data_IF_340907174148
#
_entry.id   IF_340907174148
#
_cell.length_a   1.000
_cell.length_b   1.000
_cell.length_c   1.000
_cell.angle_alpha   90.00
_cell.angle_beta   90.00
_cell.angle_gamma   90.00
#
_symmetry.space_group_name_H-M   'P 1'
#
loop_
_entity.id
_entity.type
_entity.pdbx_description
1 polymer ?
#
# COMPACT_ATOMS: atom_id res chain seq x y z
N UNK A 1 -15.34 12.99 14.79
CA UNK A 1 -15.93 13.17 13.51
C UNK A 1 -15.15 13.18 12.22
N UNK A 2 -15.11 12.42 11.37
CA UNK A 2 -14.76 11.77 10.73
C UNK A 2 -14.15 12.81 9.60
N UNK A 3 -14.77 13.78 9.22
CA UNK A 3 -14.51 14.72 8.42
C UNK A 3 -15.51 16.23 8.43
N UNK A 4 -14.75 17.05 8.16
CA UNK A 4 -15.93 18.37 8.00
C UNK A 4 -15.36 18.82 6.73
N UNK A 5 -16.27 18.59 5.54
CA UNK A 5 -16.51 19.41 4.41
C UNK A 5 -16.54 20.26 4.11
N UNK A 6 -17.08 21.05 4.78
CA UNK A 6 -17.60 22.43 4.97
C UNK A 6 -16.14 23.43 5.68
N UNK A 7 -15.33 22.92 5.54
CA UNK A 7 -14.00 23.09 5.75
C UNK A 7 -12.85 23.31 4.97
N UNK A 8 -13.50 22.47 3.95
CA UNK A 8 -12.13 21.71 2.78
C UNK A 8 -11.46 20.83 3.25
N UNK A 9 -12.16 20.17 4.30
CA UNK A 9 -11.39 19.04 4.53
C UNK A 9 -12.02 17.75 3.82
N UNK A 10 -10.74 16.59 3.24
CA UNK A 10 -11.09 15.22 2.94
C UNK A 10 -10.52 15.84 0.93
N UNK A 11 -9.99 14.17 0.72
CA UNK A 11 -9.46 13.98 -0.55
C UNK A 11 -10.32 13.34 -1.55
N UNK A 12 -11.12 13.33 -2.24
CA UNK A 12 -12.09 12.07 -3.15
C UNK A 12 -10.98 11.49 -4.43
N UNK A 13 -11.30 10.14 -4.05
CA UNK A 13 -10.22 9.45 -4.89
C UNK A 13 -11.10 8.65 -5.66
N UNK A 14 -10.70 7.72 -6.72
CA UNK A 14 -11.52 7.38 -7.12
C UNK A 14 -10.81 5.48 -7.26
N UNK A 15 -10.52 4.73 -6.63
CA UNK A 15 -9.80 3.34 -6.73
C UNK A 15 -10.41 2.06 -7.48
N UNK A 16 -9.04 1.87 -7.98
CA UNK A 16 -9.83 0.65 -9.06
C UNK A 16 -10.18 -0.76 -7.99
N UNK A 17 -10.11 -1.77 -8.87
CA UNK A 17 -10.38 -3.46 -7.78
C UNK A 17 -8.95 -3.37 -7.25
N UNK A 18 -8.18 -3.17 -7.80
CA UNK A 18 -6.34 -4.01 -7.30
C UNK A 18 -6.34 -2.95 -6.41
N UNK A 19 -6.72 -1.69 -6.60
CA UNK A 19 -6.31 -0.68 -5.31
C UNK A 19 -7.10 -1.06 -4.12
N UNK A 20 -8.16 -1.36 -4.03
CA UNK A 20 -9.61 -1.23 -3.23
C UNK A 20 -8.66 -2.99 -2.32
N UNK A 21 -8.68 -4.23 -3.04
CA UNK A 21 -8.03 -5.25 -2.75
C UNK A 21 -6.97 -4.94 -1.71
N UNK A 22 -5.76 -4.11 -2.46
CA UNK A 22 -4.18 -4.43 -1.76
C UNK A 22 -4.64 -3.23 -0.31
N UNK A 23 -5.90 -1.96 -0.16
CA UNK A 23 -5.92 -1.73 0.92
C UNK A 23 -6.38 -2.72 1.71
N UNK A 24 -7.37 -3.16 1.39
CA UNK A 24 -7.89 -4.35 2.35
C UNK A 24 -6.81 -5.23 3.06
N UNK A 25 -6.65 -6.02 1.95
CA UNK A 25 -4.89 -6.48 2.27
C UNK A 25 -4.06 -5.76 3.70
N UNK A 26 -3.65 -4.64 3.42
CA UNK A 26 -3.31 -3.89 4.92
C UNK A 26 -4.13 -3.83 6.05
N UNK A 27 -5.23 -3.41 6.05
CA UNK A 27 -6.14 -3.38 6.82
C UNK A 27 -6.59 -4.29 7.89
N UNK A 28 -6.26 -5.63 6.92
CA UNK A 28 -6.68 -6.73 7.58
C UNK A 28 -5.80 -7.51 7.88
N UNK A 29 -4.74 -6.23 7.97
CA UNK A 29 -2.94 -7.06 8.07
C UNK A 29 -2.65 -8.26 7.62
N UNK A 30 -3.02 -8.84 6.57
CA UNK A 30 -2.16 -9.65 5.79
C UNK A 30 -0.51 -8.80 5.15
N UNK A 31 -0.82 -7.40 5.47
CA UNK A 31 0.25 -6.89 4.56
C UNK A 31 0.89 -5.47 6.04
N UNK A 32 2.13 -5.13 5.59
CA UNK A 32 2.53 -4.20 6.81
C UNK A 32 2.17 -2.86 6.16
N UNK A 33 2.37 -2.56 4.80
CA UNK A 33 2.41 -1.55 4.32
C UNK A 33 1.61 -1.60 2.67
N UNK A 34 1.40 -0.89 2.42
CA UNK A 34 1.48 -0.70 0.66
C UNK A 34 1.04 0.48 0.47
N UNK A 35 2.25 0.45 -0.96
CA UNK A 35 1.59 2.10 -1.81
C UNK A 35 1.50 2.41 -3.19
N UNK A 36 0.78 3.05 -4.07
CA UNK A 36 1.29 3.39 -5.07
C UNK A 36 0.84 4.23 -5.63
N UNK A 37 1.04 4.81 -7.10
CA UNK A 37 0.60 5.60 -7.57
C UNK A 37 -0.45 5.79 -8.10
N UNK A 38 -1.90 6.00 -7.79
CA UNK A 38 -3.17 6.27 -8.69
C UNK A 38 -3.02 7.24 -9.80
N UNK A 39 -3.59 6.64 -11.06
CA UNK A 39 -3.72 7.76 -11.87
C UNK A 39 -5.13 7.11 -11.99
N UNK A 40 -5.85 8.67 -11.80
CA UNK A 40 -7.42 9.08 -12.71
C UNK A 40 -7.21 9.87 -13.80
N UNK A 41 -7.82 9.43 -15.22
CA UNK A 41 -7.16 10.50 -16.05
C UNK A 41 -5.93 11.22 -16.41
N UNK A 42 -5.32 12.44 -16.44
CA UNK A 42 -4.54 12.85 -15.91
C UNK A 42 -3.63 12.85 -14.62
N UNK A 43 -4.72 13.32 -13.53
CA UNK A 43 -4.18 13.06 -12.19
C UNK A 43 -3.26 12.33 -11.97
N UNK A 44 -2.28 11.86 -10.87
CA UNK A 44 -1.49 10.96 -10.47
C UNK A 44 -1.54 11.21 -8.90
N UNK A 45 -1.69 10.76 -8.20
CA UNK A 45 -2.09 11.30 -6.90
C UNK A 45 -1.26 9.74 -6.14
N UNK A 46 -0.31 9.91 -4.91
CA UNK A 46 -0.31 8.79 -4.45
C UNK A 46 -0.81 8.24 -3.22
N UNK A 47 -0.55 7.49 -3.07
CA UNK A 47 -1.69 6.57 -1.88
C UNK A 47 -0.21 5.94 -0.94
N UNK A 48 -0.66 5.88 0.21
CA UNK A 48 -0.08 4.96 0.76
C UNK A 48 -0.54 4.55 2.01
N UNK A 49 -0.55 3.10 2.39
CA UNK A 49 -1.37 2.85 4.18
C UNK A 49 -0.29 1.79 4.76
N UNK A 50 0.09 1.81 6.11
CA UNK A 50 0.89 1.53 6.31
C UNK A 50 0.55 1.36 8.01
N UNK A 51 0.62 0.36 8.75
CA UNK A 51 0.50 0.65 10.54
C UNK A 51 1.49 1.13 11.21
N UNK A 52 1.24 1.69 11.80
CA UNK A 52 2.05 2.28 12.67
C UNK A 52 2.04 1.71 14.15
N UNK A 53 2.81 0.83 14.47
CA UNK A 53 2.43 -0.01 16.02
C UNK A 53 1.80 -1.46 15.41
N UNK A 54 0.74 -1.21 17.15
CA UNK A 54 -0.36 -2.78 16.97
C UNK A 54 -1.59 -2.21 16.67
N UNK A 55 -2.06 -0.89 16.79
CA UNK A 55 -3.49 -0.25 17.16
C UNK A 55 -3.44 1.14 16.10
N UNK A 56 -2.64 1.15 14.97
CA UNK A 56 -2.88 2.63 14.37
C UNK A 56 -2.44 2.42 12.75
N UNK A 57 -3.51 2.96 11.76
CA UNK A 57 -2.75 2.92 10.55
C UNK A 57 -3.12 4.25 10.20
N UNK A 58 -1.56 4.15 9.30
CA UNK A 58 -1.57 5.90 8.30
C UNK A 58 -1.87 5.81 6.98
N UNK A 59 -3.34 6.07 6.08
CA UNK A 59 -3.81 6.32 5.04
C UNK A 59 -3.45 7.58 4.96
N UNK A 60 -2.41 7.94 3.31
CA UNK A 60 -2.02 9.09 2.87
C UNK A 60 -2.52 8.76 1.70
N UNK A 61 -3.24 10.03 1.27
CA UNK A 61 -3.67 10.08 -0.12
C UNK A 61 -3.31 11.90 -0.60
N UNK A 62 -2.16 11.49 -1.36
CA UNK A 62 -1.69 12.68 -1.87
C UNK A 62 -1.03 13.75 -0.53
N UNK A 63 -1.30 14.94 -0.45
CA UNK A 63 -1.37 15.67 0.45
C UNK A 63 -1.87 15.70 1.77
N UNK A 64 -3.06 14.71 1.77
CA UNK A 64 -4.14 14.04 2.90
C UNK A 64 -3.52 13.21 3.90
N UNK A 65 -2.61 13.34 4.63
CA UNK A 65 -2.44 12.23 5.71
C UNK A 65 -3.78 11.75 6.85
N UNK A 66 -3.99 10.79 7.13
CA UNK A 66 -4.95 10.13 7.98
C UNK A 66 -4.57 9.11 8.86
N UNK A 67 -4.68 9.68 10.55
CA UNK A 67 -4.32 8.38 10.82
C UNK A 67 -5.79 7.82 11.20
N UNK A 68 -5.84 6.78 11.64
CA UNK A 68 -7.33 5.43 12.15
C UNK A 68 -6.66 5.10 12.68
N UNK A 69 -7.56 4.72 13.92
CA UNK A 69 -7.54 4.45 14.78
C UNK A 69 -8.11 2.64 14.94
N UNK A 70 -8.16 1.65 15.89
CA UNK A 70 -9.16 0.62 15.32
C UNK A 70 -10.44 0.41 15.14
N UNK A 71 -11.56 1.49 15.76
CA UNK A 71 -12.90 1.31 15.40
C UNK A 71 -12.96 2.06 13.82
N UNK A 72 -12.09 3.25 13.32
CA UNK A 72 -12.18 3.57 12.34
C UNK A 72 -11.68 2.72 11.04
N UNK A 73 -10.94 2.08 11.57
CA UNK A 73 -10.55 0.80 10.66
C UNK A 73 -11.37 0.02 10.27
N UNK A 74 -12.07 -0.92 11.38
CA UNK A 74 -13.51 -1.67 11.19
C UNK A 74 -13.99 -1.10 10.08
N UNK A 75 -14.74 -0.08 10.62
CA UNK A 75 -15.61 0.63 9.54
C UNK A 75 -15.09 0.72 8.20
N UNK A 76 -13.81 1.68 7.89
CA UNK A 76 -13.47 1.28 6.65
C UNK A 76 -13.03 0.04 5.92
N UNK A 77 -13.02 -1.18 6.45
CA UNK A 77 -12.84 -2.69 6.16
C UNK A 77 -14.02 -3.26 5.44
N UNK A 78 -14.85 -2.50 6.48
CA UNK A 78 -16.31 -3.03 6.05
C UNK A 78 -17.23 -2.42 5.22
N UNK A 79 -16.88 -0.82 5.02
CA UNK A 79 -17.13 -0.03 3.39
C UNK A 79 -16.30 -0.32 2.58
N UNK A 80 -15.11 -0.81 2.35
CA UNK A 80 -14.25 -1.36 1.53
C UNK A 80 -14.81 -2.49 0.80
N UNK A 81 -14.93 -3.44 1.79
CA UNK A 81 -15.46 -4.81 1.29
C UNK A 81 -16.94 -4.74 0.37
N UNK A 82 -17.97 -4.00 1.40
CA UNK A 82 -19.43 -4.07 1.00
C UNK A 82 -18.90 -3.10 -0.91
N UNK A 83 -18.10 -2.00 -0.87
CA UNK A 83 -17.68 -1.47 -2.06
C UNK A 83 -16.92 -2.56 -3.27
N UNK A 84 -16.35 -2.88 -2.93
CA UNK A 84 -16.11 -4.02 -3.63
C UNK A 84 -16.37 -5.20 -4.01
N UNK A 85 -17.53 -5.56 -3.21
CA UNK A 85 -18.33 -6.49 -3.54
C UNK A 85 -19.66 -5.97 -4.78
N UNK A 86 -19.86 -4.98 -4.83
CA UNK A 86 -20.83 -3.84 -5.51
C UNK A 86 -20.11 -3.94 -6.59
N UNK A 87 -19.30 -3.11 -7.17
CA UNK A 87 -18.18 -2.85 -7.97
C UNK A 87 -18.13 -4.43 -8.85
N UNK A 88 -17.78 -5.60 -8.01
CA UNK A 88 -17.91 -6.45 -8.86
C UNK A 88 -19.12 -7.26 -9.34
N UNK A 89 -20.11 -7.06 -8.67
CA UNK A 89 -21.63 -7.30 -9.10
C UNK A 89 -21.85 -6.66 -10.51
N UNK A 90 -21.86 -5.18 -10.39
CA UNK A 90 -22.42 -3.78 -11.26
C UNK A 90 -21.48 -4.64 -12.52
N UNK A 91 -19.98 -4.58 -12.35
CA UNK A 91 -18.89 -5.20 -13.37
C UNK A 91 -19.38 -6.67 -14.41
N UNK A 92 -19.60 -7.25 -13.66
CA UNK A 92 -19.85 -8.54 -13.95
C UNK A 92 -21.73 -9.01 -14.11
N UNK A 93 -22.82 -8.35 -13.74
CA UNK A 93 -23.91 -8.46 -14.32
C UNK A 93 -24.30 -7.94 -15.50
N UNK A 94 -24.03 -8.91 -16.61
CA UNK A 94 -24.61 -8.56 -17.94
C UNK A 94 -25.75 -8.08 -18.32
N UNK A 95 -26.71 -7.60 -16.90
CA UNK A 95 -27.92 -6.97 -17.55
C UNK A 95 -27.80 -5.59 -18.19
N UNK A 96 -28.20 -5.52 -19.43
CA UNK A 96 -28.72 -4.66 -20.27
C UNK A 96 -29.81 -4.15 -19.56
N UNK A 97 -29.54 -2.92 -19.05
CA UNK A 97 -30.79 -2.11 -17.98
C UNK A 97 -31.84 -2.04 -19.84
N UNK A 98 -32.86 -3.01 -19.99
CA UNK A 98 -33.99 -2.70 -20.46
C UNK A 98 -34.93 -2.42 -19.47
N UNK A 99 -35.76 -1.28 -19.31
CA UNK A 99 -36.82 -0.66 -18.60
C UNK A 99 -37.70 -1.42 -17.86
N UNK A 100 -37.98 -1.73 -16.50
CA UNK A 100 -38.90 -1.46 -15.76
C UNK A 100 -39.17 -1.92 -14.70
N UNK A 101 -39.38 -0.94 -13.66
CA UNK A 101 -39.56 -0.59 -12.35
C UNK A 101 -41.21 -1.09 -11.82
N UNK A 102 -40.80 -0.77 -10.51
CA UNK A 102 -40.87 -1.92 -9.36
C UNK A 102 -41.89 -2.40 -9.02
N UNK A 103 -41.84 -3.64 -7.77
CA UNK A 103 -42.40 -4.47 -6.37
C UNK A 103 -41.54 -4.72 -5.69
N UNK A 104 -41.45 -3.50 -4.49
CA UNK A 104 -42.20 -3.57 -3.37
C UNK A 104 -41.52 -4.62 -1.97
N UNK A 105 -41.17 -4.30 -1.22
CA UNK A 105 -40.48 -5.17 0.21
C UNK A 105 -41.28 -6.51 0.22
N UNK A 106 -40.09 -7.45 0.91
CA UNK A 106 -40.46 -7.67 1.67
C UNK A 106 -38.80 -8.26 2.52
N UNK A 107 -38.90 -7.62 4.23
CA UNK A 107 -37.79 -8.41 5.28
C UNK A 107 -38.32 -9.44 5.43
N UNK A 108 -37.21 -10.18 5.83
CA UNK A 108 -37.55 -11.56 6.43
C UNK A 108 -36.21 -11.99 7.15
N UNK A 109 -35.32 -11.13 8.23
CA UNK A 109 -34.24 -11.96 9.53
C UNK A 109 -34.73 -13.15 9.56
N UNK A 110 -33.36 -14.06 10.11
CA UNK A 110 -32.59 -14.96 10.52
C UNK A 110 -33.38 -16.56 9.69
N UNK A 111 -32.16 -17.55 9.32
CA UNK A 111 -31.41 -17.71 10.86
C UNK A 111 -30.20 -18.53 10.25
N UNK A 112 -29.11 -18.63 10.87
CA UNK A 112 -28.42 -19.92 11.40
C UNK A 112 -27.88 -20.86 10.37
N UNK A 113 -26.37 -21.42 10.51
CA UNK A 113 -25.51 -22.28 10.66
C UNK A 113 -25.76 -22.67 9.12
N UNK A 114 -24.39 -22.71 8.60
CA UNK A 114 -23.40 -24.25 8.94
C UNK A 114 -21.84 -23.64 8.32
N UNK A 115 -20.97 -23.90 9.00
CA UNK A 115 -19.58 -23.91 8.80
C UNK A 115 -18.88 -24.74 7.92
N UNK A 116 -18.21 -24.63 6.92
CA UNK A 116 -17.02 -25.46 6.54
C UNK A 116 -15.81 -24.54 6.07
N UNK A 117 -15.15 -24.84 7.21
CA UNK A 117 -13.63 -24.20 8.03
C UNK A 117 -12.67 -25.44 6.62
N UNK A 118 -12.46 -24.73 5.31
CA UNK A 118 -11.31 -25.55 4.99
C UNK A 118 -10.07 -24.71 5.72
N UNK A 119 -9.00 -25.51 6.31
CA UNK A 119 -7.71 -24.99 6.90
C UNK A 119 -6.86 -25.63 5.32
N UNK A 120 -6.76 -24.35 4.73
CA UNK A 120 -5.53 -23.76 3.97
C UNK A 120 -3.92 -24.00 4.86
N UNK A 121 -3.37 -25.14 5.43
CA UNK A 121 -2.42 -24.81 5.34
C UNK A 121 -1.70 -24.63 4.26
N UNK A 122 -0.74 -23.39 4.55
CA UNK A 122 0.66 -22.47 3.91
C UNK A 122 1.47 -22.52 4.48
N UNK A 123 1.96 -23.59 5.14
CA UNK A 123 3.60 -22.73 5.58
C UNK A 123 3.98 -22.30 4.65
N UNK A 124 5.42 -21.24 4.76
CA UNK A 124 6.33 -20.26 3.72
C UNK A 124 5.87 -20.39 2.67
N UNK A 125 5.29 -18.79 2.34
CA UNK A 125 5.37 -18.15 1.58
C UNK A 125 6.34 -16.91 1.59
N UNK A 126 7.30 -17.23 1.33
CA UNK A 126 8.83 -16.14 0.78
C UNK A 126 8.05 -15.88 0.00
N UNK A 127 7.46 -14.94 -0.70
CA UNK A 127 7.25 -14.20 -1.91
C UNK A 127 8.96 -13.37 -1.85
N UNK A 128 9.64 -13.84 -2.54
CA UNK A 128 10.62 -13.26 -3.45
C UNK A 128 9.71 -12.03 -3.99
N UNK A 129 10.00 -11.26 -3.67
CA UNK A 129 8.81 -9.93 -4.14
C UNK A 129 10.14 -9.47 -5.36
N UNK A 130 9.99 -9.92 -6.50
CA UNK A 130 11.00 -9.11 -7.51
C UNK A 130 9.75 -7.67 -7.86
N UNK A 131 9.78 -6.87 -6.59
CA UNK A 131 9.17 -5.75 -6.99
C UNK A 131 9.48 -5.28 -8.08
N UNK A 132 9.21 -4.98 -9.37
CA UNK A 132 9.14 -4.51 -10.28
C UNK A 132 8.79 -3.08 -10.20
N UNK A 133 9.45 -2.38 -9.43
CA UNK A 133 9.77 -0.96 -9.22
C UNK A 133 10.01 -0.15 -10.12
N UNK A 134 9.11 0.50 -10.95
CA UNK A 134 9.01 1.43 -12.61
C UNK A 134 9.87 2.35 -11.89
N UNK A 135 10.51 2.73 -13.05
CA UNK A 135 11.64 3.57 -13.60
C UNK A 135 12.46 4.34 -12.07
N UNK A 136 11.84 4.66 -11.08
CA UNK A 136 12.12 5.77 -10.50
C UNK A 136 13.26 5.43 -9.51
N UNK A 137 12.75 3.80 -8.54
CA UNK A 137 13.91 3.46 -7.97
C UNK A 137 14.87 2.42 -7.90
N UNK A 138 15.77 1.96 -7.59
CA UNK A 138 16.41 0.81 -8.23
C UNK A 138 16.76 0.10 -6.78
N UNK A 139 16.65 -1.36 -7.25
CA UNK A 139 17.43 -2.22 -5.44
C UNK A 139 18.53 -1.72 -5.86
N UNK A 140 19.08 -2.12 -4.78
CA UNK A 140 20.97 -2.45 -4.92
C UNK A 140 21.54 -2.77 -3.75
N UNK A 141 22.86 -3.98 -4.07
CA UNK A 141 23.26 -4.08 -2.53
C UNK A 141 24.62 -3.41 -2.30
N UNK A 142 24.45 -3.23 -1.58
CA UNK A 142 25.56 -2.24 -0.42
C UNK A 142 26.27 -2.39 1.03
N UNK A 143 27.61 -1.88 1.15
CA UNK A 143 27.65 -2.40 2.97
C UNK A 143 27.92 -0.86 3.20
N UNK A 144 26.95 -1.07 4.59
CA UNK A 144 27.38 0.71 5.69
C UNK A 144 28.73 0.33 6.07
N UNK A 145 29.29 1.61 5.79
CA UNK A 145 30.98 1.99 6.08
C UNK A 145 31.00 2.66 7.12
N UNK A 146 29.76 3.81 6.87
CA UNK A 146 30.26 5.09 7.71
C UNK A 146 28.15 5.75 8.09
N UNK A 147 28.07 6.09 8.70
CA UNK A 147 26.40 6.75 8.91
C UNK A 147 26.92 8.45 9.35
N UNK A 148 26.17 9.25 8.50
CA UNK A 148 25.98 10.88 9.65
C UNK A 148 24.89 11.00 9.52
N UNK A 149 24.38 12.22 10.37
CA UNK A 149 23.36 12.20 10.69
C UNK A 149 22.15 12.51 9.39
N UNK A 150 22.67 12.68 7.98
CA UNK A 150 22.18 13.03 6.78
C UNK A 150 22.03 12.30 5.59
N UNK A 151 23.48 11.35 5.51
CA UNK A 151 23.66 10.60 4.64
C UNK A 151 24.56 9.25 5.17
N UNK A 152 24.23 8.11 4.25
CA UNK A 152 25.12 6.88 4.76
C UNK A 152 26.16 6.33 3.18
N UNK A 153 27.61 6.07 3.89
CA UNK A 153 28.55 5.71 3.10
C UNK A 153 28.09 4.18 2.45
N UNK A 154 27.95 3.80 1.57
CA UNK A 154 27.24 2.63 0.77
C UNK A 154 29.05 1.93 0.29
N UNK A 155 29.53 0.88 0.79
CA UNK A 155 30.24 0.29 -0.23
C UNK A 155 29.71 -0.68 -1.60
N UNK A 156 30.04 -0.83 -2.49
CA UNK A 156 29.36 -1.69 -3.38
C UNK A 156 30.17 -2.57 -3.89
N UNK A 157 29.46 -3.77 -4.74
CA UNK A 157 30.11 -5.01 -5.04
C UNK A 157 31.66 -4.11 -5.85
N UNK A 158 31.50 -3.28 -6.71
CA UNK A 158 32.96 -2.81 -7.21
C UNK A 158 33.93 -2.75 -6.46
N UNK A 159 34.07 -2.59 -5.06
CA UNK A 159 34.74 -1.67 -4.29
C UNK A 159 34.73 -0.16 -3.86
N UNK A 160 33.80 0.17 -4.98
CA UNK A 160 33.62 1.86 -4.66
C UNK A 160 32.62 2.45 -3.26
N UNK A 161 32.82 3.48 -3.14
CA UNK A 161 32.02 3.92 -2.12
C UNK A 161 31.64 5.01 -2.07
N UNK A 162 29.89 5.17 -2.24
CA UNK A 162 29.20 6.39 -2.90
C UNK A 162 28.54 6.82 -1.10
N UNK A 163 28.30 8.16 -1.10
CA UNK A 163 27.12 9.22 -0.23
C UNK A 163 26.03 8.84 -0.09
N UNK A 164 25.05 8.49 0.29
CA UNK A 164 23.83 8.72 -0.30
C UNK A 164 22.84 9.10 0.58
N UNK A 165 22.05 10.27 0.33
CA UNK A 165 20.97 11.41 1.30
C UNK A 165 20.16 10.44 2.16
N UNK A 166 20.06 9.71 3.31
CA UNK A 166 19.12 8.71 3.90
C UNK A 166 17.54 9.15 3.17
N UNK A 167 17.42 10.49 2.94
CA UNK A 167 16.12 10.42 2.06
C UNK A 167 15.88 9.80 0.93
N UNK A 168 17.22 9.79 0.38
CA UNK A 168 17.03 9.07 -0.91
C UNK A 168 16.98 7.74 -0.82
N UNK A 169 17.26 7.13 0.63
CA UNK A 169 17.13 5.37 1.00
C UNK A 169 15.79 5.49 1.29
N UNK A 170 14.63 4.33 0.68
CA UNK A 170 13.48 4.10 0.97
C UNK A 170 13.23 2.92 1.64
N UNK A 171 14.12 1.43 1.35
CA UNK A 171 14.14 0.74 2.65
C UNK A 171 14.37 1.25 3.96
N UNK A 172 14.19 0.02 4.85
CA UNK A 172 14.57 0.06 6.04
C UNK A 172 16.04 -0.14 6.19
N UNK A 173 16.99 -0.08 6.43
CA UNK A 173 18.13 -0.46 7.25
C UNK A 173 19.30 -0.53 8.54
N UNK A 174 19.83 -1.92 9.13
CA UNK A 174 20.01 -1.72 10.19
C UNK A 174 21.34 -1.28 10.50
N UNK A 175 21.91 -0.09 10.41
CA UNK A 175 23.13 0.89 11.10
C UNK A 175 24.27 -0.19 11.08
N UNK A 176 24.29 -1.48 11.62
CA UNK A 176 25.17 -2.43 11.74
C UNK A 176 26.06 -2.33 10.74
N UNK A 177 27.41 -1.74 11.22
CA UNK A 177 28.47 -1.56 9.99
C UNK A 177 28.97 -3.03 9.57
N UNK A 178 29.54 -2.83 8.11
CA UNK A 178 30.01 -4.37 7.97
C UNK A 178 29.05 -5.31 7.48
N UNK A 179 27.93 -5.21 7.77
CA UNK A 179 26.43 -6.29 7.16
C UNK A 179 26.24 -5.69 5.92
N UNK A 180 26.53 -6.50 4.69
CA UNK A 180 25.55 -6.55 3.19
C UNK A 180 23.62 -6.57 3.72
N UNK A 181 23.69 -5.54 2.60
CA UNK A 181 22.19 -5.52 3.08
C UNK A 181 21.67 -5.03 1.86
N UNK A 182 20.62 -4.74 1.47
CA UNK A 182 19.66 -4.54 0.41
C UNK A 182 18.95 -3.32 0.28
N UNK A 183 19.36 -2.27 -0.56
CA UNK A 183 18.82 -0.86 -0.12
C UNK A 183 17.88 -0.98 -1.52
N UNK A 184 16.76 -0.26 -1.28
CA UNK A 184 16.01 0.52 -2.36
C UNK A 184 16.54 2.03 -2.54
N UNK A 185 16.86 2.05 -3.33
CA UNK A 185 17.40 3.48 -3.76
C UNK A 185 17.04 4.42 -5.09
N UNK A 186 16.49 5.81 -5.10
CA UNK A 186 15.87 6.31 -5.79
C UNK A 186 17.01 6.65 -7.09
N UNK A 187 16.36 6.18 -8.20
CA UNK A 187 16.98 5.91 -9.53
C UNK A 187 17.74 7.21 -9.77
N UNK A 188 17.67 8.61 -9.84
CA UNK A 188 18.38 9.63 -10.13
C UNK A 188 19.86 9.63 -9.37
N UNK A 189 20.07 9.33 -7.81
CA UNK A 189 21.28 9.27 -7.34
C UNK A 189 22.05 8.35 -7.78
N UNK A 190 21.79 7.20 -7.92
CA UNK A 190 22.51 6.27 -8.53
C UNK A 190 23.42 6.34 -9.86
N UNK A 191 22.39 7.35 -11.18
CA UNK A 191 22.68 7.57 -12.57
C UNK A 191 23.58 9.01 -11.70
N UNK A 192 23.50 9.86 -11.12
CA UNK A 192 24.48 10.97 -10.74
C UNK A 192 25.27 10.43 -10.73
N UNK A 193 25.74 8.85 -9.23
CA UNK A 193 26.73 8.68 -8.73
C UNK A 193 27.70 7.41 -9.75
N UNK A 194 26.76 7.44 -11.43
CA UNK A 194 27.61 6.27 -12.41
C UNK A 194 27.15 4.88 -11.78
N UNK A 195 26.69 4.85 -10.76
CA UNK A 195 26.70 3.26 -9.82
C UNK A 195 25.55 2.74 -10.89
N UNK A 196 26.47 1.37 -11.64
CA UNK A 196 25.55 0.81 -12.41
C UNK A 196 24.62 -0.22 -10.91
N UNK A 197 23.25 -0.62 -11.12
CA UNK A 197 22.54 -1.71 -10.73
C UNK A 197 22.26 -2.93 -11.18
#
# INVERSE_FOLDING_TARGET
TWEKPSMGEGKTIKCSLEEIVMILKVLKRNLKSWSTVHVFKEEKTPISVKWEGENKIWFNVGNYPKMLSIPQIEILVLMMEHILAEKIKFATSGEKSGETSPKTNEFSVDSTNDIKSEKVNTDNLEVVEEVNLGDRVKKIEGIIKSETEKGLLLQMNNNSEYWFPKSTIKSKFNSVEGTKQSFIIDSWILEKNKVEA
#
